data_IF_066422404339
#
_entry.id   IF_066422404339
#
_cell.length_a   1.000
_cell.length_b   1.000
_cell.length_c   1.000
_cell.angle_alpha   90.00
_cell.angle_beta   90.00
_cell.angle_gamma   90.00
#
_symmetry.space_group_name_H-M   'P 1'
#
loop_
_entity.id
_entity.type
_entity.pdbx_description
1 polymer ?
#
# COMPACT_ATOMS: atom_id res chain seq x y z
N UNK A 1 8.63 -18.07 -13.88
CA UNK A 1 8.88 -16.54 -13.78
C UNK A 1 8.66 -15.78 -12.58
N UNK A 2 7.77 -15.36 -12.51
CA UNK A 2 7.17 -14.48 -10.81
C UNK A 2 7.88 -15.54 -9.74
N UNK A 3 7.71 -16.93 -9.71
CA UNK A 3 7.96 -17.08 -8.65
C UNK A 3 9.76 -17.54 -8.73
N UNK A 4 10.50 -16.77 -9.66
CA UNK A 4 12.13 -17.33 -9.88
C UNK A 4 12.63 -15.93 -9.74
N UNK A 5 11.55 -14.67 -9.53
CA UNK A 5 12.19 -13.51 -9.97
C UNK A 5 12.25 -13.09 -8.45
N UNK A 6 12.67 -12.87 -7.33
CA UNK A 6 12.50 -12.59 -6.53
C UNK A 6 11.48 -10.84 -6.37
N UNK A 7 12.11 -9.74 -6.94
CA UNK A 7 11.43 -8.65 -7.35
C UNK A 7 10.05 -8.81 -7.80
N UNK A 8 9.85 -9.48 -8.49
CA UNK A 8 8.35 -9.57 -8.92
C UNK A 8 7.85 -10.30 -7.98
N UNK A 9 7.88 -10.92 -7.63
CA UNK A 9 6.93 -12.00 -6.08
C UNK A 9 7.05 -11.10 -5.26
N UNK A 10 7.59 -10.06 -4.88
CA UNK A 10 7.69 -8.98 -3.55
C UNK A 10 6.92 -8.20 -3.78
N UNK A 11 6.69 -7.73 -5.54
CA UNK A 11 6.22 -6.87 -6.14
C UNK A 11 4.22 -7.17 -5.32
N UNK A 12 4.01 -8.30 -6.52
CA UNK A 12 2.66 -8.85 -6.32
C UNK A 12 2.26 -9.38 -4.48
N UNK A 13 3.12 -9.67 -3.94
CA UNK A 13 2.88 -9.74 -2.49
C UNK A 13 2.74 -8.22 -1.76
N UNK A 14 3.59 -7.59 -1.85
CA UNK A 14 3.16 -6.02 -1.56
C UNK A 14 2.00 -5.06 -2.06
N UNK A 15 1.64 -5.27 -2.90
CA UNK A 15 0.59 -5.06 -3.85
C UNK A 15 -1.28 -5.54 -2.99
N UNK A 16 -1.02 -6.70 -3.08
CA UNK A 16 -1.92 -7.88 -2.44
C UNK A 16 -2.01 -7.41 -1.26
N UNK A 17 -0.91 -7.01 -0.51
CA UNK A 17 -1.23 -6.14 1.38
C UNK A 17 -1.51 -5.49 0.81
N UNK A 18 -1.16 -4.18 0.28
CA UNK A 18 -1.63 -2.68 0.12
C UNK A 18 -2.92 -3.02 0.08
N UNK A 19 -3.93 -3.96 -0.89
CA UNK A 19 -4.89 -3.96 -1.23
C UNK A 19 -5.76 -3.80 -0.21
N UNK A 20 -5.24 -5.03 0.82
CA UNK A 20 -6.25 -5.70 1.62
C UNK A 20 -6.28 -4.74 2.65
N UNK A 21 -5.25 -3.77 2.97
CA UNK A 21 -5.45 -2.51 3.53
C UNK A 21 -6.22 -1.53 3.01
N UNK A 22 -6.16 -1.27 2.02
CA UNK A 22 -7.16 0.09 1.10
C UNK A 22 -8.49 -1.12 1.25
N UNK A 23 -9.15 -1.98 0.67
CA UNK A 23 -10.53 -2.48 1.09
C UNK A 23 -10.77 -2.30 1.83
N UNK A 24 -10.35 -3.37 2.77
CA UNK A 24 -10.84 -2.97 4.37
C UNK A 24 -11.11 -1.38 4.73
N UNK A 25 -9.95 -0.60 4.60
CA UNK A 25 -10.11 0.48 5.77
C UNK A 25 -11.16 1.65 4.81
N UNK A 26 -11.16 1.76 3.25
CA UNK A 26 -12.25 2.60 3.09
C UNK A 26 -13.83 2.32 3.58
N UNK A 27 -13.82 0.94 3.40
CA UNK A 27 -15.35 0.86 3.91
C UNK A 27 -15.88 0.79 4.95
N UNK A 28 -14.87 0.58 5.85
CA UNK A 28 -14.70 0.54 7.26
C UNK A 28 -14.55 2.13 8.01
N UNK A 29 -14.34 3.03 7.11
CA UNK A 29 -14.01 4.36 7.52
C UNK A 29 -15.58 4.77 7.28
N UNK A 30 -16.37 4.64 5.77
CA UNK A 30 -16.94 4.76 5.55
C UNK A 30 -18.25 4.95 6.31
N UNK A 31 -18.64 3.53 7.72
CA UNK A 31 -19.08 3.41 7.86
C UNK A 31 -18.87 4.35 9.68
N UNK A 32 -17.94 4.53 9.83
CA UNK A 32 -17.32 5.32 10.79
C UNK A 32 -17.83 7.00 10.62
N UNK A 33 -17.79 7.40 9.17
CA UNK A 33 -17.95 8.67 8.65
C UNK A 33 -19.42 8.74 8.59
N UNK A 34 -20.19 7.97 8.80
CA UNK A 34 -21.52 7.87 8.37
C UNK A 34 -22.13 7.85 10.02
N UNK A 35 -21.76 6.79 11.27
CA UNK A 35 -21.75 7.62 12.06
C UNK A 35 -21.17 8.88 12.98
N UNK A 36 -20.38 9.68 12.65
CA UNK A 36 -19.66 10.41 13.11
C UNK A 36 -20.08 11.70 12.54
N UNK A 37 -20.23 11.97 11.40
CA UNK A 37 -21.48 13.46 10.24
C UNK A 37 -22.85 12.88 10.24
N UNK A 38 -23.32 12.03 10.29
CA UNK A 38 -24.90 11.74 10.01
C UNK A 38 -24.68 11.70 8.85
N UNK A 39 -26.02 11.81 8.24
CA UNK A 39 -26.46 11.65 6.73
C UNK A 39 -25.97 13.28 5.80
N UNK A 40 -25.16 13.52 6.53
CA UNK A 40 -24.81 14.59 5.01
C UNK A 40 -23.63 14.19 4.26
N UNK A 41 -24.23 12.94 2.87
CA UNK A 41 -23.34 12.71 2.06
C UNK A 41 -22.65 13.01 1.30
N UNK A 42 -22.76 14.82 1.40
CA UNK A 42 -21.95 15.54 0.59
C UNK A 42 -20.69 15.97 1.60
N UNK A 43 -20.75 16.19 2.96
CA UNK A 43 -19.96 16.29 3.98
C UNK A 43 -18.89 14.94 3.65
N UNK A 44 -19.45 13.63 3.91
CA UNK A 44 -18.94 12.51 4.01
C UNK A 44 -18.15 12.61 3.20
N UNK A 45 -18.42 12.67 1.37
CA UNK A 45 -18.02 12.96 0.32
C UNK A 45 -16.46 13.48 0.42
N UNK A 46 -16.64 14.87 1.26
CA UNK A 46 -15.73 16.44 0.55
C UNK A 46 -14.60 15.59 1.29
N UNK A 47 -14.86 15.24 2.77
CA UNK A 47 -14.06 14.82 3.75
C UNK A 47 -13.25 13.86 3.78
N UNK A 48 -13.71 12.68 3.08
CA UNK A 48 -13.19 11.32 2.94
C UNK A 48 -12.71 11.11 1.75
N UNK A 49 -13.96 11.23 0.92
CA UNK A 49 -13.15 11.06 -1.07
C UNK A 49 -12.26 11.89 -0.97
N UNK A 50 -11.94 13.71 -0.90
CA UNK A 50 -11.54 14.42 -1.36
C UNK A 50 -10.43 14.78 -0.47
N UNK A 51 -10.03 14.11 1.02
CA UNK A 51 -8.58 14.14 1.41
C UNK A 51 -7.94 12.67 0.57
N UNK A 52 -9.05 11.56 -0.14
CA UNK A 52 -8.47 10.42 0.10
C UNK A 52 -7.95 10.36 -1.70
N UNK A 53 -8.74 11.04 -2.66
CA UNK A 53 -8.40 11.80 -4.09
C UNK A 53 -7.34 12.77 -4.02
N UNK A 54 -7.04 13.64 -3.12
CA UNK A 54 -5.96 14.67 -2.89
C UNK A 54 -4.52 13.27 -2.73
N UNK A 55 -4.33 13.02 -1.89
CA UNK A 55 -3.76 11.79 -1.61
C UNK A 55 -3.56 11.02 -2.74
N UNK A 56 -4.14 10.42 -3.66
CA UNK A 56 -3.86 9.54 -4.62
C UNK A 56 -3.16 9.99 -5.75
N UNK A 57 -3.48 11.50 -6.36
CA UNK A 57 -3.43 12.08 -6.65
C UNK A 57 -1.96 12.84 -6.33
N UNK A 58 -1.27 13.21 -5.62
CA UNK A 58 -0.20 12.84 -4.75
C UNK A 58 1.33 11.97 -5.16
N UNK A 59 0.51 10.69 -4.81
CA UNK A 59 1.30 9.62 -4.71
C UNK A 59 1.44 9.50 -5.94
N UNK A 60 0.44 9.24 -6.90
CA UNK A 60 0.97 9.16 -8.24
C UNK A 60 1.61 10.02 -8.86
N UNK A 61 1.42 11.56 -8.89
CA UNK A 61 2.23 12.46 -9.22
C UNK A 61 3.69 12.40 -8.90
N UNK A 62 3.69 11.93 -7.78
CA UNK A 62 5.49 12.00 -6.80
C UNK A 62 5.85 11.51 -7.03
N UNK A 63 5.67 9.76 -7.30
CA UNK A 63 6.49 8.46 -7.90
C UNK A 63 7.10 8.62 -8.32
N UNK A 64 7.52 9.09 -9.60
CA UNK A 64 8.89 8.89 -10.28
C UNK A 64 9.96 9.80 -9.76
N UNK A 65 8.95 10.90 -9.37
CA UNK A 65 9.81 11.99 -8.66
C UNK A 65 10.75 11.67 -7.38
N UNK A 66 10.33 10.55 -6.65
CA UNK A 66 10.51 9.95 -5.45
C UNK A 66 11.33 8.80 -5.61
N UNK A 67 10.91 7.86 -6.88
CA UNK A 67 12.20 7.15 -7.35
C UNK A 67 13.48 7.30 -7.14
N UNK A 68 13.52 8.53 -8.04
CA UNK A 68 15.10 9.08 -8.44
C UNK A 68 15.59 9.73 -7.37
N UNK A 69 15.20 9.86 -5.95
CA UNK A 69 15.78 10.19 -4.66
C UNK A 69 15.95 9.32 -4.09
N UNK A 70 15.71 8.26 -4.00
CA UNK A 70 16.23 7.03 -3.35
C UNK A 70 16.57 6.31 -3.32
N UNK A 71 17.80 5.20 -2.71
CA UNK A 71 18.66 4.50 -2.58
C UNK A 71 17.80 3.15 -4.01
N UNK A 72 16.69 2.44 -3.57
CA UNK A 72 15.91 1.67 -4.21
C UNK A 72 14.62 1.87 -4.47
N UNK A 73 13.92 1.42 -5.49
CA UNK A 73 12.26 1.27 -5.32
C UNK A 73 11.47 0.59 -4.20
N UNK A 74 12.92 -0.85 -3.63
CA UNK A 74 11.73 -1.42 -2.41
C UNK A 74 11.84 -0.57 -1.19
N UNK A 75 12.70 0.72 -1.42
CA UNK A 75 12.76 1.24 0.38
C UNK A 75 11.39 2.46 -0.12
N UNK A 76 11.14 2.67 -1.25
CA UNK A 76 10.40 3.70 -1.45
C UNK A 76 9.17 3.18 -1.29
N UNK A 77 8.91 1.73 -1.59
CA UNK A 77 7.61 0.97 -1.75
C UNK A 77 7.24 0.83 -0.37
N UNK A 78 8.29 0.29 1.05
CA UNK A 78 8.10 0.24 2.27
C UNK A 78 7.54 1.31 3.12
N UNK A 79 8.20 2.30 2.72
CA UNK A 79 7.82 3.78 3.63
C UNK A 79 6.82 4.18 3.17
N UNK A 80 6.38 4.51 2.03
CA UNK A 80 4.83 4.48 1.55
C UNK A 80 3.93 3.51 2.03
N UNK A 81 4.46 2.57 1.75
CA UNK A 81 3.19 1.11 2.62
C UNK A 81 2.92 1.42 3.91
N UNK A 82 4.61 1.83 4.88
CA UNK A 82 4.32 2.06 6.27
C UNK A 82 3.23 3.47 6.65
N UNK A 83 3.94 4.59 5.69
CA UNK A 83 2.84 5.41 5.81
C UNK A 83 1.26 5.76 5.70
N UNK A 84 0.97 4.48 4.66
CA UNK A 84 -0.43 4.22 5.23
C UNK A 84 -1.14 3.13 6.03
N UNK A 85 0.04 2.40 6.21
CA UNK A 85 -0.37 2.04 7.86
C UNK A 85 -0.08 2.30 8.95
N UNK A 86 0.47 3.21 8.79
CA UNK A 86 0.63 4.60 10.53
C UNK A 86 -0.75 5.49 10.31
N UNK A 87 -0.84 5.87 8.97
CA UNK A 87 -2.25 6.64 9.28
C UNK A 87 -3.45 6.06 9.59
N UNK A 88 -3.42 4.84 9.12
CA UNK A 88 -4.44 4.03 9.93
C UNK A 88 -4.50 3.27 11.17
N UNK A 89 -3.63 3.42 11.90
CA UNK A 89 -3.28 2.48 12.96
C UNK A 89 -3.49 3.67 13.89
N UNK A 90 -2.64 4.68 13.80
CA UNK A 90 -2.72 6.07 14.54
C UNK A 90 -4.10 6.56 14.65
N UNK A 91 -4.87 6.69 13.36
CA UNK A 91 -5.94 7.28 13.49
C UNK A 91 -7.20 6.70 13.62
N UNK A 92 -7.11 5.12 13.42
CA UNK A 92 -8.63 4.55 13.63
C UNK A 92 -9.12 4.51 14.24
N UNK A 93 -8.54 4.71 15.72
CA UNK A 93 -9.73 4.53 17.03
C UNK A 93 -9.98 6.07 17.45
N UNK A 94 -9.80 7.11 16.56
CA UNK A 94 -10.10 8.54 16.73
C UNK A 94 -11.07 8.83 15.83
N UNK A 95 -12.15 9.58 16.73
CA UNK A 95 -13.68 9.87 16.48
C UNK A 95 -13.20 11.28 16.53
N UNK A 96 -13.28 11.69 14.86
CA UNK A 96 -12.64 13.08 14.59
C UNK A 96 -12.71 13.58 13.11
N UNK A 97 -13.38 14.15 12.57
CA UNK A 97 -13.71 14.55 11.26
C UNK A 97 -12.25 14.62 10.24
N UNK A 98 -11.14 15.05 11.27
CA UNK A 98 -9.83 15.42 10.71
C UNK A 98 -8.96 14.09 10.57
N UNK A 99 -9.28 13.60 11.66
CA UNK A 99 -9.24 12.00 11.41
C UNK A 99 -9.38 11.19 10.03
N UNK A 100 -10.15 11.00 9.82
CA UNK A 100 -11.17 10.70 8.98
C UNK A 100 -10.39 11.21 7.57
N UNK A 101 -10.33 12.82 7.61
CA UNK A 101 -9.08 12.69 6.46
C UNK A 101 -7.95 12.41 6.54
N UNK A 102 -7.49 12.48 7.48
CA UNK A 102 -6.28 11.96 7.78
C UNK A 102 -5.80 10.54 7.06
N UNK A 103 -6.73 9.63 7.54
CA UNK A 103 -6.62 8.35 7.28
C UNK A 103 -7.16 7.69 5.89
N UNK A 104 -7.82 8.60 5.25
CA UNK A 104 -8.06 8.44 3.39
C UNK A 104 -6.91 9.05 2.76
N UNK A 105 -6.63 10.39 3.42
CA UNK A 105 -5.14 10.62 2.78
C UNK A 105 -3.61 9.80 2.65
N UNK A 106 -3.86 9.62 4.22
CA UNK A 106 -2.45 8.95 4.16
C UNK A 106 -2.50 7.49 3.14
N UNK A 107 -4.32 6.71 3.57
CA UNK A 107 -4.06 5.70 2.55
C UNK A 107 -4.40 6.22 0.85
N UNK A 108 -4.47 6.82 0.68
CA UNK A 108 -4.73 7.15 -0.96
C UNK A 108 -3.27 7.57 -1.08
N UNK A 109 -2.59 8.30 -0.61
CA UNK A 109 -1.07 8.66 -0.82
C UNK A 109 0.02 7.29 -0.99
N UNK A 110 -0.14 6.48 0.29
CA UNK A 110 0.40 5.26 0.33
C UNK A 110 0.40 4.52 -0.70
N UNK A 111 -0.82 4.61 -0.70
CA UNK A 111 -1.36 3.22 -1.75
C UNK A 111 -0.45 3.80 -3.21
N UNK A 112 -1.12 5.05 -3.72
CA UNK A 112 -0.65 5.37 -5.12
C UNK A 112 0.64 5.46 -5.38
N UNK A 113 1.72 6.06 -4.41
CA UNK A 113 3.44 5.72 -4.28
C UNK A 113 3.31 4.83 -4.36
N UNK A 114 3.36 3.17 -3.53
CA UNK A 114 3.84 2.54 -3.76
C UNK A 114 3.08 1.47 -4.73
N UNK A 115 1.92 1.81 -5.39
CA UNK A 115 1.86 0.43 -6.98
C UNK A 115 2.18 1.13 -8.07
N UNK A 116 2.54 2.77 -7.82
CA UNK A 116 3.30 2.98 -9.20
C UNK A 116 5.10 2.36 -9.35
N UNK A 117 5.08 2.64 -8.20
CA UNK A 117 6.81 2.22 -7.72
C UNK A 117 6.92 0.35 -8.40
N UNK A 118 5.68 0.19 -7.50
CA UNK A 118 5.46 -1.67 -7.80
C UNK A 118 5.25 -1.96 -8.96
N UNK A 119 4.41 -1.15 -9.77
CA UNK A 119 4.21 -1.90 -11.56
C UNK A 119 5.99 -1.59 -12.48
N UNK A 120 6.46 -0.72 -12.18
CA UNK A 120 7.80 0.06 -12.17
C UNK A 120 8.54 -1.39 -12.01
N UNK A 121 8.44 -1.59 -10.90
CA UNK A 121 9.37 -2.88 -10.36
C UNK A 121 9.28 -4.41 -10.95
N UNK A 122 7.82 -4.57 -11.19
CA UNK A 122 7.17 -5.72 -11.89
C UNK A 122 7.60 -5.53 -13.51
N UNK A 123 8.14 -4.41 -14.01
CA UNK A 123 8.27 -3.81 -15.70
C UNK A 123 9.68 -4.22 -15.45
N UNK A 124 10.21 -4.09 -15.05
CA UNK A 124 11.80 -3.49 -14.73
C UNK A 124 12.26 -5.40 -14.53
N UNK A 125 11.79 -6.47 -13.72
CA UNK A 125 11.94 -7.12 -13.33
C UNK A 125 11.51 -8.73 -14.89
N UNK A 126 10.66 -8.38 -15.36
CA UNK A 126 9.89 -9.40 -16.61
C UNK A 126 10.20 -8.68 -17.76
N UNK A 127 10.32 -10.00 -18.68
CA UNK A 127 10.39 -9.51 -19.99
C UNK A 127 8.82 -9.46 -20.78
N UNK A 128 8.83 -9.21 -22.38
CA UNK A 128 7.49 -8.51 -22.29
C UNK A 128 6.34 -9.57 -22.39
N UNK A 129 7.21 -10.42 -22.75
CA UNK A 129 6.32 -12.03 -23.05
C UNK A 129 5.49 -12.00 -21.64
N UNK A 130 6.06 -12.01 -20.11
CA UNK A 130 5.10 -12.17 -18.92
C UNK A 130 5.12 -11.00 -18.51
N UNK A 131 4.89 -9.82 -18.11
CA UNK A 131 4.18 -8.89 -18.15
C UNK A 131 2.80 -9.23 -18.55
N UNK A 132 2.06 -9.71 -19.35
CA UNK A 132 0.63 -9.98 -19.29
C UNK A 132 0.37 -10.43 -18.07
N UNK A 133 0.85 -11.56 -18.02
CA UNK A 133 0.51 -12.57 -16.77
C UNK A 133 0.71 -12.12 -15.53
N UNK A 134 1.86 -11.15 -15.05
CA UNK A 134 2.14 -10.64 -14.07
C UNK A 134 0.86 -9.58 -13.65
N UNK A 135 0.68 -9.17 -14.77
CA UNK A 135 -0.89 -7.84 -14.33
C UNK A 135 -2.16 -8.77 -14.24
N UNK A 136 -2.38 -9.89 -14.75
CA UNK A 136 -3.51 -10.45 -14.19
C UNK A 136 -3.47 -11.11 -13.19
N UNK A 137 -2.46 -11.25 -12.47
CA UNK A 137 -1.82 -11.77 -10.74
C UNK A 137 -1.83 -10.21 -10.10
N UNK A 138 -2.12 -9.42 -10.47
CA UNK A 138 -2.66 -8.16 -9.77
C UNK A 138 -3.97 -8.22 -9.89
N UNK A 139 -4.67 -8.30 -10.77
CA UNK A 139 -6.34 -8.60 -11.08
C UNK A 139 -6.63 -9.35 -10.05
N UNK A 140 -5.81 -10.81 -9.43
CA UNK A 140 -6.70 -11.34 -8.66
C UNK A 140 -6.21 -11.57 -7.58
N UNK A 141 -4.65 -10.91 -7.15
CA UNK A 141 -4.68 -10.07 -5.99
C UNK A 141 -5.83 -9.19 -5.54
N UNK A 142 -6.34 -8.17 -6.28
CA UNK A 142 -6.93 -7.15 -6.42
C UNK A 142 -8.22 -7.48 -6.07
N UNK A 143 -8.91 -8.94 -6.98
CA UNK A 143 -10.29 -8.96 -6.82
C UNK A 143 -10.45 -10.09 -5.16
N UNK A 144 -9.40 -10.74 -4.98
CA UNK A 144 -9.46 -11.27 -3.53
C UNK A 144 -8.89 -10.62 -2.48
N UNK A 145 -8.21 -9.45 -2.27
CA UNK A 145 -8.23 -8.54 -1.51
C UNK A 145 -9.31 -7.95 -0.81
N UNK A 146 -10.64 -7.71 -1.83
CA UNK A 146 -11.85 -7.30 -1.54
C UNK A 146 -12.73 -8.11 -1.10
N UNK A 147 -12.19 -9.48 -1.87
CA UNK A 147 -13.51 -10.60 -0.70
C UNK A 147 -12.59 -10.80 0.72
N UNK A 148 -11.79 -10.77 0.70
CA UNK A 148 -11.18 -10.85 2.02
C UNK A 148 -11.66 -9.59 3.27
N UNK A 149 -11.22 -8.89 2.83
CA UNK A 149 -11.76 -7.60 3.33
C UNK A 149 -13.46 -7.69 3.71
N UNK A 150 -14.33 -8.26 2.81
CA UNK A 150 -15.70 -7.96 2.72
C UNK A 150 -15.83 -9.39 3.64
N UNK A 151 -14.92 -10.35 4.08
CA UNK A 151 -15.61 -11.89 4.94
C UNK A 151 -14.59 -11.17 5.83
N UNK A 152 -13.64 -10.91 6.12
CA UNK A 152 -13.08 -9.94 7.22
C UNK A 152 -14.45 -9.14 8.12
N UNK A 153 -15.01 -8.11 7.66
CA UNK A 153 -15.65 -7.02 8.18
C UNK A 153 -17.06 -8.01 8.44
N UNK A 154 -17.44 -9.14 7.46
CA UNK A 154 -18.95 -9.79 7.92
C UNK A 154 -18.63 -10.48 9.44
N UNK A 155 -17.16 -11.08 9.57
CA UNK A 155 -16.89 -11.83 10.57
C UNK A 155 -16.33 -11.05 12.09
N UNK A 156 -15.90 -9.24 11.79
CA UNK A 156 -15.49 -8.84 13.22
C UNK A 156 -16.05 -7.54 13.18
N UNK A 157 -16.43 -6.89 12.18
CA UNK A 157 -17.79 -5.81 12.34
C UNK A 157 -18.79 -5.76 13.28
N UNK A 158 -18.43 -4.55 14.08
CA UNK A 158 -19.27 -4.22 15.19
C UNK A 158 -19.09 -2.78 15.34
N UNK A 159 -20.36 -2.19 16.06
CA UNK A 159 -20.62 -0.39 15.87
C UNK A 159 -19.36 -0.08 16.79
N UNK A 160 -19.52 -1.21 18.31
CA UNK A 160 -19.07 -0.64 19.45
C UNK A 160 -17.58 -0.41 19.46
N UNK A 161 -16.64 -1.21 18.56
CA UNK A 161 -15.54 -1.32 17.84
C UNK A 161 -14.62 -0.93 16.85
N UNK A 162 -15.34 -0.31 15.73
CA UNK A 162 -15.34 -0.34 14.48
C UNK A 162 -13.97 1.08 14.46
N UNK A 163 -13.77 1.25 15.23
CA UNK A 163 -12.33 2.40 15.42
C UNK A 163 -11.43 1.33 15.61
N UNK A 164 -11.40 0.66 16.39
CA UNK A 164 -10.43 -0.36 17.22
C UNK A 164 -9.96 -1.08 16.09
N UNK A 165 -11.10 -1.73 15.08
CA UNK A 165 -10.91 -2.61 14.18
C UNK A 165 -10.13 -1.79 13.16
N UNK A 166 -10.54 -0.73 12.88
CA UNK A 166 -9.49 -0.29 11.65
C UNK A 166 -7.96 0.55 12.35
N UNK A 167 -8.17 0.29 13.41
CA UNK A 167 -6.29 0.80 14.31
C UNK A 167 -5.71 -1.07 13.79
N UNK A 168 -6.65 -1.70 14.76
CA UNK A 168 -6.11 -3.79 14.78
C UNK A 168 -5.77 -3.79 12.94
N UNK A 169 -6.61 -3.22 11.88
CA UNK A 169 -6.36 -3.87 10.45
C UNK A 169 -5.09 -3.35 10.61
N UNK A 170 -4.86 -1.48 10.64
CA UNK A 170 -3.78 -0.99 10.08
C UNK A 170 -2.62 -1.64 10.82
N UNK A 171 -2.58 -1.89 12.06
CA UNK A 171 -1.41 -2.71 13.18
C UNK A 171 -1.08 -3.86 12.74
N UNK A 172 -1.40 -4.90 11.92
CA UNK A 172 -1.81 -6.33 11.57
C UNK A 172 -0.85 -5.61 10.19
N UNK A 173 -1.52 -4.91 9.28
CA UNK A 173 -0.68 -4.43 8.01
C UNK A 173 0.51 -3.86 8.14
N UNK A 174 1.02 -3.27 8.99
CA UNK A 174 2.42 -2.49 9.24
C UNK A 174 3.37 -4.25 9.84
N UNK A 175 2.42 -4.81 10.98
CA UNK A 175 3.09 -6.50 10.79
C UNK A 175 3.34 -7.06 9.91
N UNK A 176 2.86 -7.36 8.49
CA UNK A 176 3.19 -7.84 7.29
C UNK A 176 4.11 -6.85 6.29
N UNK A 177 4.10 -5.85 6.73
CA UNK A 177 5.13 -4.65 5.69
C UNK A 177 6.30 -5.08 6.53
N UNK A 178 6.55 -5.11 7.56
CA UNK A 178 7.83 -5.59 8.59
C UNK A 178 8.47 -7.39 8.27
N UNK A 179 7.07 -8.08 7.95
CA UNK A 179 7.84 -9.28 7.19
C UNK A 179 8.22 -8.95 5.76
N UNK A 180 7.43 -8.69 4.98
CA UNK A 180 7.92 -8.17 4.01
C UNK A 180 9.02 -7.17 3.47
N UNK A 181 9.83 -6.66 4.70
CA UNK A 181 10.62 -6.08 4.36
C UNK A 181 11.72 -6.91 4.85
N UNK A 182 11.70 -7.93 5.57
CA UNK A 182 12.69 -8.60 5.88
C UNK A 182 13.25 -9.38 5.02
N UNK A 183 11.85 -9.73 4.06
CA UNK A 183 12.26 -10.87 2.28
C UNK A 183 12.82 -9.51 1.72
N UNK A 184 12.09 -8.79 1.88
CA UNK A 184 13.29 -7.36 0.39
C UNK A 184 14.50 -7.46 0.84
N UNK A 185 14.70 -7.57 2.33
CA UNK A 185 16.48 -7.77 2.66
C UNK A 185 17.16 -8.61 2.49
N UNK A 186 16.58 -10.24 2.60
CA UNK A 186 16.80 -11.40 1.95
C UNK A 186 17.29 -11.55 0.65
N UNK A 187 16.14 -11.08 -0.07
CA UNK A 187 16.10 -10.87 -1.33
C UNK A 187 17.39 -9.67 -2.07
N UNK A 188 17.84 -9.12 -1.05
CA UNK A 188 18.89 -8.41 -1.76
C UNK A 188 18.36 -6.76 -2.76
N UNK A 189 16.84 -6.55 -2.41
CA UNK A 189 15.93 -5.53 -2.99
C UNK A 189 16.25 -4.40 -2.53
N UNK A 190 16.75 -3.96 -1.21
CA UNK A 190 16.81 -2.83 -0.32
C UNK A 190 18.62 -2.40 -0.16
N UNK A 191 19.52 -3.29 -1.35
CA UNK A 191 20.73 -2.92 -1.41
C UNK A 191 20.96 -1.95 -3.08
N UNK A 192 21.44 -0.57 -3.05
CA UNK A 192 22.20 0.43 -3.44
C UNK A 192 22.87 -0.52 -4.62
N UNK A 193 22.36 -0.45 -5.61
CA UNK A 193 23.45 -0.74 -7.06
C UNK A 193 24.91 -0.81 -7.21
N UNK A 194 25.95 -1.28 -6.67
CA UNK A 194 27.45 -0.99 -6.60
C UNK A 194 27.83 -0.27 -8.31
N UNK A 195 28.74 0.70 -7.12
CA UNK A 195 29.42 1.96 -8.22
C UNK A 195 29.94 1.15 -9.38
N UNK A 196 29.56 1.49 -10.93
CA UNK A 196 30.41 1.15 -12.02
C UNK A 196 31.68 1.36 -11.79
N UNK A 197 32.69 0.11 -11.39
CA UNK A 197 34.20 0.43 -11.53
C UNK A 197 34.93 -0.58 -11.01
N UNK A 198 33.84 -1.40 -9.85
CA UNK A 198 35.09 -2.23 -8.84
C UNK A 198 35.09 -3.46 -9.93
N UNK A 199 34.93 -3.73 -10.80
CA UNK A 199 35.21 -4.70 -11.66
C UNK A 199 36.35 -5.05 -12.87
N UNK A 200 36.89 -3.80 -12.62
CA UNK A 200 37.96 -3.61 -13.40
C UNK A 200 39.53 -3.56 -13.15
N UNK A 201 39.70 -3.92 -11.72
CA UNK A 201 40.98 -4.14 -11.21
C UNK A 201 41.26 -5.61 -11.01
N UNK A 202 40.92 -6.15 -10.85
CA UNK A 202 40.90 -7.84 -10.60
C UNK A 202 41.84 -8.94 -11.85
N UNK A 203 42.33 -8.27 -12.83
CA UNK A 203 42.99 -9.27 -13.83
C UNK A 203 44.03 -8.27 -14.24
N UNK A 204 45.44 -8.89 -13.68
CA UNK A 204 46.97 -8.48 -13.86
C UNK A 204 47.88 -9.64 -13.78
#
# INVERSE_FOLDING_TARGET
EVARTPKAGAAITTYFWLRLLWSFSIVSIGFVARDLIGDEELTILVITGGAGALGAVLGFVLAPRLVDKVSTTGMLVLAASVFAGAAITLFGAVELNIALAIMTFGLGFGFFLAKITLDSMVQEALGDDFRGRAFSLYDIAYNLAWVIAAAALKLFYSPDIQGLLIAGGGALFLLGIGAIAAWYRRAGLLAAPAPEGASGLSRK
#
